data_IF_033056639039
#
_entry.id   IF_033056639039
#
_cell.length_a   1.000
_cell.length_b   1.000
_cell.length_c   1.000
_cell.angle_alpha   90.00
_cell.angle_beta   90.00
_cell.angle_gamma   90.00
#
_symmetry.space_group_name_H-M   'P 1'
#
loop_
_entity.id
_entity.type
_entity.pdbx_description
1 polymer ?
#
# COMPACT_ATOMS: atom_id res chain seq x y z
N UNK A 1 -27.58 -27.09 22.03
CA UNK A 1 -26.35 -27.00 22.46
C UNK A 1 -25.83 -28.73 22.88
N UNK A 2 -25.68 -29.18 21.84
CA UNK A 2 -25.13 -31.10 22.32
C UNK A 2 -24.44 -31.01 23.26
N UNK A 3 -24.46 -31.42 24.47
CA UNK A 3 -23.25 -31.93 25.02
C UNK A 3 -22.18 -33.16 24.72
N UNK A 4 -20.69 -32.70 24.91
CA UNK A 4 -20.16 -33.11 24.27
C UNK A 4 -19.19 -32.58 22.55
N UNK A 5 -20.03 -31.46 22.39
CA UNK A 5 -19.09 -30.84 21.09
C UNK A 5 -18.60 -30.00 21.51
N UNK A 6 -17.34 -29.92 20.73
CA UNK A 6 -16.16 -28.72 20.62
C UNK A 6 -17.01 -27.36 20.65
N UNK A 7 -16.20 -26.09 21.17
CA UNK A 7 -17.34 -25.08 20.45
C UNK A 7 -16.20 -24.64 19.28
N UNK A 8 -16.79 -23.95 18.17
CA UNK A 8 -16.03 -23.54 17.57
C UNK A 8 -16.18 -21.70 17.00
N UNK A 9 -14.80 -21.55 18.37
CA UNK A 9 -14.26 -20.57 18.35
C UNK A 9 -13.29 -19.45 17.57
N UNK A 10 -13.30 -18.50 17.53
CA UNK A 10 -13.02 -18.14 16.52
C UNK A 10 -10.99 -18.01 17.19
N UNK A 11 -10.08 -17.72 16.11
CA UNK A 11 -8.29 -17.82 16.40
C UNK A 11 -8.23 -16.60 17.00
N UNK A 12 -7.42 -16.71 18.39
CA UNK A 12 -6.81 -15.89 19.00
C UNK A 12 -5.57 -15.06 18.18
N UNK A 13 -5.28 -13.93 18.15
CA UNK A 13 -3.88 -13.90 18.15
C UNK A 13 -3.34 -13.76 19.01
N UNK A 14 -2.18 -14.50 19.64
CA UNK A 14 -1.32 -14.86 21.10
C UNK A 14 -0.03 -13.85 20.67
N UNK A 15 0.71 -13.80 19.84
CA UNK A 15 2.03 -12.95 19.72
C UNK A 15 2.36 -12.73 18.46
N UNK A 16 3.39 -11.84 18.11
CA UNK A 16 4.18 -11.58 16.82
C UNK A 16 5.26 -11.05 17.46
N UNK A 17 6.46 -11.31 16.72
CA UNK A 17 7.72 -11.26 16.55
C UNK A 17 8.03 -10.65 15.67
N UNK A 18 8.98 -9.68 15.14
CA UNK A 18 9.27 -8.66 14.31
C UNK A 18 10.55 -9.42 13.71
N UNK A 19 10.90 -10.49 14.69
CA UNK A 19 12.51 -10.74 14.54
C UNK A 19 12.48 -12.06 15.31
N UNK A 20 13.56 -12.77 14.08
CA UNK A 20 13.91 -14.22 15.21
C UNK A 20 14.71 -14.60 15.49
N UNK A 21 15.86 -13.99 16.40
CA UNK A 21 17.40 -14.30 17.25
C UNK A 21 17.63 -15.12 17.51
N UNK A 22 16.59 -16.10 17.68
CA UNK A 22 16.99 -17.48 18.35
C UNK A 22 16.70 -18.71 17.76
N UNK A 23 17.28 -19.80 18.18
CA UNK A 23 16.81 -21.16 17.29
C UNK A 23 16.09 -22.34 18.04
N UNK A 24 15.33 -21.73 19.46
CA UNK A 24 14.61 -21.80 19.95
C UNK A 24 14.05 -21.76 20.90
N UNK A 25 12.67 -20.99 21.29
CA UNK A 25 12.03 -20.50 22.03
C UNK A 25 11.19 -21.38 23.28
N UNK A 26 10.87 -21.13 24.22
CA UNK A 26 9.78 -21.71 25.19
C UNK A 26 8.70 -21.05 25.52
N UNK A 27 7.46 -21.19 25.27
CA UNK A 27 6.43 -20.97 25.69
C UNK A 27 5.71 -21.38 26.64
N UNK A 28 5.25 -20.69 27.92
CA UNK A 28 4.64 -21.59 29.34
C UNK A 28 3.39 -20.65 29.17
N UNK A 29 2.65 -21.51 29.05
CA UNK A 29 1.22 -20.56 29.19
C UNK A 29 0.26 -21.30 30.38
N UNK A 30 -0.02 -20.09 31.62
CA UNK A 30 -0.68 -20.12 32.62
C UNK A 30 -2.18 -19.45 32.77
N UNK A 31 -3.43 -20.19 32.88
CA UNK A 31 -4.85 -20.01 32.93
C UNK A 31 -4.90 -20.00 34.88
N UNK A 32 -4.31 -19.04 35.40
CA UNK A 32 -4.88 -19.06 36.79
C UNK A 32 -6.54 -18.74 36.80
N UNK A 33 -7.00 -19.74 38.22
CA UNK A 33 -8.32 -19.29 38.07
C UNK A 33 -8.38 -19.10 39.67
N UNK A 34 -9.44 -17.89 40.13
CA UNK A 34 -9.29 -17.32 41.71
C UNK A 34 -10.73 -17.24 41.97
N UNK A 35 -10.88 -18.73 42.42
CA UNK A 35 -12.62 -19.10 43.14
C UNK A 35 -13.25 -18.00 43.56
N UNK A 36 -12.53 -17.35 44.44
CA UNK A 36 -13.76 -16.50 45.36
C UNK A 36 -13.82 -15.04 44.90
N UNK A 37 -13.02 -14.84 43.35
CA UNK A 37 -13.22 -13.52 43.02
C UNK A 37 -14.23 -14.05 42.22
N UNK A 38 -14.21 -15.37 41.31
CA UNK A 38 -15.28 -15.91 40.22
C UNK A 38 -16.53 -16.09 40.95
N UNK A 39 -16.69 -15.69 42.09
CA UNK A 39 -18.31 -16.05 43.12
C UNK A 39 -19.00 -14.49 43.14
N UNK A 40 -17.74 -13.16 43.70
CA UNK A 40 -18.32 -12.14 44.00
C UNK A 40 -18.46 -11.52 42.53
N UNK A 41 -17.53 -11.53 41.71
CA UNK A 41 -17.80 -10.90 40.16
C UNK A 41 -17.55 -12.01 39.25
N UNK A 42 -18.66 -12.58 38.47
CA UNK A 42 -18.20 -13.49 37.34
C UNK A 42 -18.10 -13.30 35.98
N UNK A 43 -17.78 -11.75 35.98
CA UNK A 43 -16.54 -11.31 35.08
C UNK A 43 -15.43 -10.71 35.00
N UNK A 44 -15.00 -11.19 36.46
CA UNK A 44 -13.58 -11.28 36.64
C UNK A 44 -12.74 -12.50 35.34
N UNK A 45 -11.09 -12.31 35.44
CA UNK A 45 -10.76 -12.88 34.45
C UNK A 45 -10.56 -14.38 34.49
N UNK A 46 -10.61 -15.30 33.57
CA UNK A 46 -10.59 -16.78 33.75
C UNK A 46 -12.24 -17.13 34.76
N UNK A 47 -13.09 -16.10 34.79
CA UNK A 47 -14.04 -17.32 35.34
C UNK A 47 -14.95 -17.51 35.03
N UNK A 48 -15.35 -17.46 33.19
CA UNK A 48 -16.88 -17.68 32.70
C UNK A 48 -15.81 -18.24 31.58
N UNK A 49 -14.90 -18.77 31.40
CA UNK A 49 -14.77 -19.61 30.51
C UNK A 49 -14.87 -21.22 30.39
N UNK A 50 -15.33 -21.68 29.35
CA UNK A 50 -15.90 -22.81 29.13
C UNK A 50 -14.89 -23.73 29.60
N UNK A 51 -15.29 -25.03 29.54
CA UNK A 51 -14.02 -26.34 29.91
C UNK A 51 -13.20 -26.51 28.18
N UNK A 52 -12.03 -26.22 29.24
CA UNK A 52 -10.63 -26.05 28.01
C UNK A 52 -10.42 -27.79 27.69
N UNK A 53 -10.48 -28.27 26.97
CA UNK A 53 -9.83 -29.42 26.49
C UNK A 53 -8.74 -29.44 25.78
N UNK A 54 -8.17 -28.66 24.86
CA UNK A 54 -6.66 -28.78 24.36
C UNK A 54 -6.70 -27.40 23.70
N UNK A 55 -5.29 -26.90 23.57
CA UNK A 55 -4.81 -25.69 23.20
C UNK A 55 -3.86 -26.19 22.27
N UNK A 56 -4.32 -25.24 20.90
CA UNK A 56 -3.67 -25.33 19.39
C UNK A 56 -2.92 -23.87 19.52
N UNK A 57 -1.68 -24.23 19.00
CA UNK A 57 -0.96 -23.16 18.60
C UNK A 57 -0.20 -22.80 17.35
N UNK A 58 -0.61 -22.25 16.47
CA UNK A 58 -0.09 -22.09 15.05
C UNK A 58 1.04 -21.16 15.11
N UNK A 59 2.52 -21.51 14.89
CA UNK A 59 3.43 -20.82 14.05
C UNK A 59 3.57 -20.75 13.07
N UNK A 60 3.59 -18.91 12.38
CA UNK A 60 3.29 -19.32 11.22
C UNK A 60 4.87 -17.82 10.96
N UNK A 61 5.29 -18.53 10.31
CA UNK A 61 6.44 -18.01 9.83
C UNK A 61 7.44 -17.82 8.31
N UNK A 62 8.17 -17.09 7.92
CA UNK A 62 8.81 -16.83 6.62
C UNK A 62 9.38 -17.90 6.88
N UNK A 63 9.62 -18.77 5.32
CA UNK A 63 9.98 -19.71 4.81
C UNK A 63 11.60 -19.71 4.61
N UNK A 64 12.57 -19.66 5.30
CA UNK A 64 13.86 -18.99 5.03
C UNK A 64 14.19 -19.22 3.54
N UNK A 65 14.13 -20.71 2.37
CA UNK A 65 13.99 -20.77 1.31
C UNK A 65 13.78 -19.78 0.49
N UNK A 66 12.10 -19.28 0.70
CA UNK A 66 11.41 -17.87 0.33
C UNK A 66 12.23 -16.95 0.62
N UNK A 67 12.47 -16.38 1.81
CA UNK A 67 13.36 -15.09 2.32
C UNK A 67 14.98 -14.85 1.42
N UNK A 68 15.64 -15.69 0.97
CA UNK A 68 16.90 -15.86 0.18
C UNK A 68 16.05 -15.60 -0.99
N UNK A 69 15.44 -16.56 -1.66
CA UNK A 69 15.24 -15.57 -2.91
C UNK A 69 14.21 -14.35 -3.37
N UNK A 70 13.79 -13.88 -2.41
CA UNK A 70 13.32 -12.53 -2.13
C UNK A 70 14.58 -11.86 -2.03
N UNK A 71 15.63 -12.02 -1.12
CA UNK A 71 16.45 -10.93 -1.52
C UNK A 71 17.35 -10.94 -1.94
N UNK A 72 17.70 -12.16 -2.88
CA UNK A 72 18.35 -12.13 -4.36
C UNK A 72 17.79 -11.61 -5.26
N UNK A 73 16.50 -11.47 -5.27
CA UNK A 73 15.32 -10.83 -6.47
C UNK A 73 15.34 -9.37 -6.25
N UNK A 74 15.35 -9.00 -5.26
CA UNK A 74 15.93 -7.26 -4.33
C UNK A 74 16.94 -6.94 -5.01
N UNK A 75 18.02 -7.47 -4.46
CA UNK A 75 19.60 -7.31 -4.68
C UNK A 75 19.92 -7.38 -6.18
N UNK A 76 19.18 -7.92 -7.40
CA UNK A 76 19.30 -8.17 -8.43
C UNK A 76 18.79 -7.24 -9.47
N UNK A 77 17.50 -6.83 -8.77
CA UNK A 77 17.13 -5.65 -9.42
C UNK A 77 17.21 -4.68 -9.27
N UNK A 78 17.65 -4.24 -8.03
CA UNK A 78 18.42 -2.76 -7.62
C UNK A 78 19.20 -1.89 -8.38
N UNK A 79 20.38 -2.66 -8.90
CA UNK A 79 20.59 -2.16 -9.94
C UNK A 79 20.39 -1.62 -10.81
N UNK A 80 19.58 -2.39 -11.84
CA UNK A 80 18.78 -2.24 -12.92
C UNK A 80 17.76 -1.12 -13.29
N UNK A 81 16.84 -0.73 -11.55
CA UNK A 81 15.87 0.06 -11.53
C UNK A 81 17.30 1.44 -11.19
N UNK A 82 18.18 1.54 -10.51
CA UNK A 82 18.68 2.11 -10.59
C UNK A 82 19.76 3.03 -11.55
N UNK A 83 19.89 2.28 -12.47
CA UNK A 83 20.80 2.34 -14.13
C UNK A 83 19.36 3.12 -14.85
N UNK A 84 18.02 2.48 -14.50
CA UNK A 84 16.89 3.37 -15.14
C UNK A 84 16.79 4.61 -14.88
N UNK A 85 16.58 4.92 -13.55
CA UNK A 85 16.06 6.09 -13.42
C UNK A 85 17.14 7.39 -12.99
N UNK A 86 18.42 7.24 -13.45
CA UNK A 86 19.45 7.86 -13.69
C UNK A 86 19.58 8.03 -15.23
N UNK A 87 19.46 7.33 -15.74
CA UNK A 87 19.37 7.21 -17.31
C UNK A 87 18.01 8.07 -17.90
N UNK A 88 16.87 7.81 -17.14
CA UNK A 88 16.05 8.77 -16.96
C UNK A 88 15.95 10.64 -16.93
N UNK A 89 16.59 10.53 -15.95
CA UNK A 89 16.93 11.96 -15.49
C UNK A 89 17.90 12.83 -16.05
N UNK A 90 18.85 11.88 -16.43
CA UNK A 90 19.88 12.53 -17.63
C UNK A 90 19.16 13.38 -19.31
N UNK A 91 18.14 11.94 -19.65
CA UNK A 91 17.86 12.20 -20.52
C UNK A 91 16.82 13.38 -20.58
N UNK A 92 15.93 13.37 -19.45
CA UNK A 92 15.02 14.79 -18.94
C UNK A 92 15.93 16.06 -18.80
N UNK A 93 16.63 16.33 -18.38
CA UNK A 93 17.86 17.31 -18.12
C UNK A 93 18.28 17.40 -19.64
N UNK A 94 18.69 16.46 -20.28
CA UNK A 94 19.16 17.24 -21.63
C UNK A 94 18.79 17.82 -23.05
N UNK A 95 17.16 17.86 -22.22
CA UNK A 95 16.43 19.00 -23.07
C UNK A 95 16.25 20.15 -22.91
N UNK A 96 16.80 20.86 -23.75
CA UNK A 96 16.48 22.42 -23.50
C UNK A 96 15.18 22.79 -23.13
N UNK A 97 14.35 22.43 -22.67
CA UNK A 97 13.18 22.99 -21.50
C UNK A 97 12.95 22.74 -20.29
N UNK A 98 12.31 23.61 -19.53
CA UNK A 98 11.81 23.35 -18.10
C UNK A 98 10.93 22.17 -18.55
N UNK A 99 11.17 21.14 -17.12
CA UNK A 99 10.74 19.81 -16.90
C UNK A 99 9.11 20.11 -16.22
N UNK A 100 8.53 19.26 -17.02
CA UNK A 100 6.65 19.49 -17.14
C UNK A 100 7.07 18.71 -15.29
N UNK A 101 5.23 19.27 -15.25
CA UNK A 101 5.23 18.24 -13.52
C UNK A 101 4.83 16.76 -13.51
N UNK A 102 4.47 16.17 -14.70
CA UNK A 102 4.63 14.79 -14.87
C UNK A 102 5.97 14.07 -14.87
N UNK A 103 6.70 14.92 -15.87
CA UNK A 103 8.35 14.33 -15.83
C UNK A 103 9.19 14.34 -14.33
N UNK A 104 9.08 15.11 -13.63
CA UNK A 104 9.22 15.49 -11.94
C UNK A 104 8.21 14.06 -11.45
N UNK A 105 6.91 13.86 -11.64
CA UNK A 105 6.63 12.91 -10.43
C UNK A 105 6.72 11.57 -11.16
N UNK A 106 6.92 11.21 -11.95
CA UNK A 106 7.75 10.22 -12.73
C UNK A 106 8.92 9.81 -12.50
N UNK A 107 9.74 10.82 -12.08
CA UNK A 107 11.29 10.80 -11.43
C UNK A 107 11.06 10.15 -9.81
N UNK A 108 10.04 11.74 -9.00
CA UNK A 108 9.80 11.09 -7.59
C UNK A 108 8.90 9.20 -7.10
N UNK A 109 8.61 8.98 -8.80
CA UNK A 109 7.86 7.44 -8.46
C UNK A 109 8.88 6.48 -8.40
N UNK A 110 9.85 6.47 -9.77
CA UNK A 110 11.21 6.03 -9.97
C UNK A 110 12.26 6.16 -8.58
N UNK A 111 12.02 6.85 -8.00
CA UNK A 111 13.30 7.20 -6.81
C UNK A 111 12.41 6.29 -5.39
N UNK A 112 10.91 6.53 -5.53
CA UNK A 112 10.08 6.01 -4.30
C UNK A 112 10.28 4.60 -4.35
N UNK A 113 9.97 3.73 -5.82
CA UNK A 113 10.16 2.42 -5.85
C UNK A 113 11.72 2.06 -5.82
N UNK A 114 13.03 2.65 -5.65
CA UNK A 114 13.70 1.96 -5.77
C UNK A 114 14.41 2.18 -4.19
N UNK A 115 14.06 3.58 -3.62
CA UNK A 115 14.47 3.64 -1.91
C UNK A 115 13.42 2.59 -0.98
N UNK A 116 12.29 2.87 -1.19
CA UNK A 116 11.26 2.29 -0.51
C UNK A 116 10.72 0.91 -0.86
N UNK A 117 11.26 0.34 -2.18
CA UNK A 117 10.81 -1.22 -2.58
C UNK A 117 12.09 -2.22 -2.53
N UNK A 118 13.17 -1.71 -3.23
CA UNK A 118 14.17 -2.52 -4.21
C UNK A 118 15.04 -2.68 -3.58
N UNK A 119 15.55 -1.59 -2.85
CA UNK A 119 16.87 -1.43 -1.61
C UNK A 119 16.25 -2.38 -0.51
N UNK A 120 17.62 -3.32 -0.42
CA UNK A 120 17.40 -4.55 0.21
C UNK A 120 17.85 -4.40 1.68
N UNK A 121 17.15 -3.58 2.58
CA UNK A 121 17.91 -3.44 3.65
C UNK A 121 17.58 -3.92 4.71
N UNK A 122 16.70 -5.35 4.08
CA UNK A 122 16.33 -6.68 4.85
C UNK A 122 18.06 -7.39 5.05
N UNK A 123 18.97 -6.98 4.23
CA UNK A 123 20.22 -7.49 4.50
C UNK A 123 20.92 -7.14 5.98
N UNK A 124 20.30 -6.18 6.37
CA UNK A 124 20.98 -5.39 7.74
C UNK A 124 20.13 -6.30 9.30
N UNK A 125 18.93 -6.88 8.60
CA UNK A 125 18.39 -7.95 9.45
C UNK A 125 18.70 -9.17 9.82
N UNK A 126 19.72 -9.68 9.25
CA UNK A 126 20.76 -10.98 9.21
C UNK A 126 21.49 -10.55 10.06
N UNK A 127 22.41 -9.25 10.37
CA UNK A 127 23.61 -8.70 10.81
C UNK A 127 23.00 -8.53 12.53
N UNK A 128 22.34 -7.78 12.07
CA UNK A 128 21.54 -7.25 13.40
C UNK A 128 20.08 -7.09 13.45
N UNK A 129 19.63 -7.33 14.80
CA UNK A 129 18.70 -7.73 15.44
C UNK A 129 17.68 -6.12 15.28
N UNK A 130 16.90 -6.65 14.25
CA UNK A 130 15.75 -4.89 13.83
C UNK A 130 14.52 -5.60 14.19
N UNK A 131 13.89 -5.64 15.11
CA UNK A 131 12.37 -6.40 15.45
C UNK A 131 11.06 -5.17 14.68
N UNK A 132 11.84 -3.88 14.36
CA UNK A 132 11.36 -3.10 13.61
C UNK A 132 11.30 -2.91 12.29
N UNK A 133 11.85 -4.07 11.62
CA UNK A 133 12.27 -4.69 10.03
C UNK A 133 10.76 -4.59 9.71
N UNK A 134 9.23 -5.42 10.20
CA UNK A 134 8.22 -5.43 9.36
C UNK A 134 7.36 -3.71 9.82
N UNK A 135 7.39 -3.00 10.13
CA UNK A 135 7.12 -1.53 10.46
C UNK A 135 8.05 -0.87 9.39
N UNK A 136 9.26 -0.58 9.14
CA UNK A 136 9.53 0.03 7.94
C UNK A 136 9.48 -1.19 6.99
N UNK A 137 8.77 -1.82 6.81
CA UNK A 137 8.42 -2.77 5.56
C UNK A 137 6.99 -2.22 5.31
N UNK A 138 6.21 -1.97 6.42
CA UNK A 138 5.11 -1.52 6.18
C UNK A 138 4.73 0.12 5.66
N UNK A 139 5.66 0.40 6.29
CA UNK A 139 5.47 2.59 5.85
C UNK A 139 6.26 2.59 4.90
N UNK A 140 7.50 1.73 4.21
CA UNK A 140 7.96 2.00 2.87
C UNK A 140 6.78 1.51 1.90
N UNK A 141 6.10 0.39 2.27
CA UNK A 141 5.04 -0.20 1.31
C UNK A 141 3.93 0.98 1.01
N UNK A 142 3.86 1.82 2.07
CA UNK A 142 2.52 2.56 2.40
C UNK A 142 3.01 3.43 1.82
N UNK A 143 3.87 4.85 2.28
CA UNK A 143 4.42 5.36 1.78
C UNK A 143 4.65 5.46 -0.44
N UNK A 144 5.20 4.29 -1.09
CA UNK A 144 5.19 3.89 -1.76
C UNK A 144 3.84 3.97 -2.68
N UNK A 145 2.83 3.42 -1.94
CA UNK A 145 1.51 3.42 -2.56
C UNK A 145 0.83 5.10 -2.74
N UNK A 146 0.86 5.99 -1.33
CA UNK A 146 0.18 7.22 -1.74
C UNK A 146 0.95 7.86 -3.04
N UNK A 147 2.58 7.67 -2.99
CA UNK A 147 3.31 7.98 -4.04
C UNK A 147 2.54 8.00 -5.57
N UNK A 148 2.21 6.20 -6.15
CA UNK A 148 1.48 5.79 -7.04
C UNK A 148 0.24 6.48 -7.41
N UNK A 149 -0.59 6.44 -6.13
CA UNK A 149 -2.12 7.03 -6.35
C UNK A 149 -1.74 8.60 -6.62
N UNK A 150 -1.04 9.06 -5.80
CA UNK A 150 -0.69 10.52 -6.22
C UNK A 150 -0.12 10.70 -7.96
N UNK A 151 0.50 9.98 -8.19
CA UNK A 151 0.91 9.87 -9.63
C UNK A 151 -0.05 9.31 -10.93
N UNK A 152 -0.93 8.68 -10.60
CA UNK A 152 -2.46 8.24 -11.33
C UNK A 152 -3.22 9.36 -11.51
N UNK A 153 -3.52 10.18 -10.19
CA UNK A 153 -4.35 11.33 -10.43
C UNK A 153 -3.69 12.41 -11.37
N UNK A 154 -2.43 12.47 -10.93
CA UNK A 154 -1.84 14.11 -11.80
C UNK A 154 -1.26 13.48 -13.21
N UNK A 155 -1.64 12.21 -13.47
CA UNK A 155 -1.54 11.51 -14.89
C UNK A 155 -2.78 11.85 -15.44
N UNK A 156 -3.99 11.55 -15.16
CA UNK A 156 -5.17 11.77 -15.71
C UNK A 156 -5.63 12.74 -16.02
N UNK A 157 -5.30 13.71 -14.67
CA UNK A 157 -5.88 15.39 -14.70
C UNK A 157 -4.65 16.09 -15.67
N UNK A 158 -3.78 15.89 -16.26
CA UNK A 158 -2.73 16.05 -16.95
C UNK A 158 -3.05 15.84 -18.29
N UNK A 159 -3.40 15.07 -18.90
CA UNK A 159 -4.07 15.05 -20.07
C UNK A 159 -5.25 15.27 -20.52
N UNK A 160 -6.29 15.76 -19.16
CA UNK A 160 -7.43 16.75 -19.69
C UNK A 160 -6.88 17.79 -20.50
N UNK A 161 -7.18 17.91 -21.72
CA UNK A 161 -6.76 18.86 -22.85
C UNK A 161 -7.28 20.58 -22.49
N UNK A 162 -8.81 20.66 -21.69
CA UNK A 162 -9.19 21.95 -21.84
C UNK A 162 -9.18 22.54 -20.40
N UNK A 163 -8.62 22.54 -19.45
CA UNK A 163 -7.88 23.75 -18.73
C UNK A 163 -7.37 24.36 -18.65
N UNK A 164 -7.55 25.85 -18.62
CA UNK A 164 -6.91 27.09 -18.93
C UNK A 164 -6.00 27.09 -17.46
N UNK A 165 -6.05 26.67 -16.41
CA UNK A 165 -5.44 26.34 -15.41
C UNK A 165 -4.25 25.91 -14.76
N UNK A 166 -3.13 25.08 -16.59
CA UNK A 166 -2.19 24.08 -16.66
C UNK A 166 -1.03 24.76 -16.00
N UNK A 167 -0.43 23.80 -14.66
CA UNK A 167 0.80 23.89 -14.03
C UNK A 167 0.75 24.22 -12.54
N UNK A 168 -0.93 24.75 -12.32
CA UNK A 168 -0.78 25.09 -10.92
C UNK A 168 -1.67 23.64 -9.88
N UNK A 169 -0.25 23.34 -9.11
CA UNK A 169 -0.63 21.94 -8.25
C UNK A 169 -1.49 22.25 -7.31
N UNK A 170 -1.96 23.62 -6.46
CA UNK A 170 -3.29 23.96 -6.18
C UNK A 170 -4.33 23.68 -7.11
N UNK A 171 -4.34 23.67 -7.94
CA UNK A 171 -5.91 22.94 -8.73
C UNK A 171 -5.80 21.03 -8.49
N UNK A 172 -5.13 20.70 -7.88
CA UNK A 172 -4.66 18.93 -7.82
C UNK A 172 -4.58 18.70 -6.14
N UNK A 173 -4.55 20.09 -5.22
CA UNK A 173 -4.25 20.07 -4.00
C UNK A 173 -5.88 19.48 -3.25
N UNK A 174 -7.06 19.48 -3.75
CA UNK A 174 -8.31 18.69 -2.64
C UNK A 174 -8.07 17.07 -2.66
N UNK A 175 -7.51 16.41 -4.09
CA UNK A 175 -7.82 15.61 -4.31
C UNK A 175 -6.39 15.00 -3.74
N UNK A 176 -5.57 15.42 -3.73
CA UNK A 176 -3.85 14.97 -3.35
C UNK A 176 -4.40 14.79 -1.47
N UNK A 177 -4.83 16.11 -0.94
CA UNK A 177 -5.28 15.77 0.56
C UNK A 177 -6.39 14.74 0.66
N UNK A 178 -6.74 14.02 -0.20
CA UNK A 178 -7.52 13.08 0.39
C UNK A 178 -6.66 11.83 0.24
N UNK A 179 -5.93 11.78 -0.56
CA UNK A 179 -4.68 10.05 -0.40
C UNK A 179 -3.96 10.49 0.74
N UNK A 180 -3.40 11.95 0.81
CA UNK A 180 -2.62 11.86 2.14
C UNK A 180 -3.63 11.94 3.48
N UNK A 181 -4.49 12.14 3.67
CA UNK A 181 -5.28 11.97 4.82
C UNK A 181 -5.57 10.09 5.35
N UNK A 182 -5.95 9.81 3.75
CA UNK A 182 -5.89 8.26 3.89
C UNK A 182 -4.73 7.10 4.40
N UNK A 183 -3.77 7.75 3.92
CA UNK A 183 -2.31 7.47 3.84
C UNK A 183 -1.73 7.73 5.35
N UNK A 184 -2.36 8.90 5.41
CA UNK A 184 -1.65 9.18 7.22
C UNK A 184 -3.17 8.42 8.29
N UNK A 185 -4.27 8.12 8.29
CA UNK A 185 -5.12 7.45 8.82
C UNK A 185 -4.78 5.90 8.70
N UNK A 186 -3.65 5.17 7.98
CA UNK A 186 -3.00 3.81 7.86
C UNK A 186 -2.09 4.30 8.34
N UNK A 187 -1.11 4.83 8.43
CA UNK A 187 0.15 4.81 8.59
C UNK A 187 0.26 5.05 10.53
N UNK A 188 -0.67 5.56 11.16
CA UNK A 188 -1.22 5.73 12.36
C UNK A 188 -1.75 4.91 13.05
N UNK A 189 -2.82 3.88 12.10
CA UNK A 189 -2.97 2.50 12.46
C UNK A 189 -1.95 1.39 12.41
N UNK A 190 -0.55 1.29 11.54
CA UNK A 190 0.54 0.61 12.16
C UNK A 190 1.06 0.85 13.07
N UNK A 191 1.57 2.08 12.93
CA UNK A 191 2.35 2.64 14.03
C UNK A 191 1.73 1.99 15.62
N UNK A 192 0.97 2.32 15.40
CA UNK A 192 0.10 2.12 16.87
C UNK A 192 -0.42 0.64 17.15
N UNK A 193 -0.39 -0.33 15.93
CA UNK A 193 -0.36 -1.86 15.91
C UNK A 193 1.07 -2.05 16.29
N UNK A 194 1.96 -2.54 15.19
CA UNK A 194 3.11 -3.17 14.95
C UNK A 194 3.98 -2.02 16.10
N UNK A 195 4.16 -0.57 16.20
CA UNK A 195 4.39 0.00 17.32
C UNK A 195 4.64 -0.69 18.47
N UNK A 196 3.59 -0.33 18.39
CA UNK A 196 3.58 -1.06 19.85
C UNK A 196 3.21 -2.69 20.40
N UNK A 197 3.36 -3.15 19.27
CA UNK A 197 4.43 -4.66 19.59
C UNK A 197 5.85 -5.03 19.67
N UNK A 198 6.24 -3.81 19.33
CA UNK A 198 7.79 -3.45 19.26
C UNK A 198 7.92 -3.70 21.14
N UNK A 199 7.66 -3.17 22.27
CA UNK A 199 7.39 -3.25 23.37
C UNK A 199 6.75 -4.18 23.85
N UNK A 200 5.80 -4.61 23.33
CA UNK A 200 5.18 -6.17 24.01
C UNK A 200 4.65 -6.84 22.92
N UNK A 201 5.21 -7.63 22.17
CA UNK A 201 5.21 -8.83 21.53
C UNK A 201 3.43 -9.19 21.63
N UNK A 202 2.83 -9.69 22.67
CA UNK A 202 1.40 -9.38 23.06
C UNK A 202 0.51 -8.86 23.17
N UNK A 203 0.89 -7.76 22.62
CA UNK A 203 -0.52 -6.60 22.55
C UNK A 203 -1.14 -6.84 21.24
N UNK A 204 -2.19 -6.68 21.10
CA UNK A 204 -2.96 -5.89 19.87
C UNK A 204 -4.19 -5.58 20.64
N UNK A 205 -4.15 -4.35 19.16
CA UNK A 205 -4.91 -3.02 19.33
C UNK A 205 -6.29 -3.63 19.38
N UNK A 206 -7.09 -4.41 19.10
CA UNK A 206 -7.94 -4.96 19.37
C UNK A 206 -8.33 -5.69 20.49
N UNK A 207 -7.80 -6.03 21.37
CA UNK A 207 -8.15 -6.45 22.68
C UNK A 207 -8.47 -5.50 23.92
N UNK A 208 -8.00 -3.94 23.50
CA UNK A 208 -8.30 -2.76 24.25
C UNK A 208 -9.54 -2.06 23.52
N UNK A 209 -10.23 -1.58 24.23
CA UNK A 209 -11.60 -1.01 23.84
C UNK A 209 -11.66 0.07 23.58
N UNK A 210 -10.47 0.62 23.73
CA UNK A 210 -9.76 2.10 23.31
C UNK A 210 -8.75 1.96 21.74
N UNK A 211 -8.46 1.02 22.68
CA UNK A 211 -7.23 0.36 20.75
C UNK A 211 -8.16 0.09 19.82
N UNK A 212 -9.49 -0.95 20.09
CA UNK A 212 -10.39 -0.93 18.98
C UNK A 212 -10.68 0.05 18.00
N UNK A 213 -11.83 1.01 19.30
CA UNK A 213 -12.25 2.04 18.49
C UNK A 213 -11.34 2.88 17.42
N UNK A 214 -9.92 3.36 17.85
CA UNK A 214 -9.24 3.81 16.96
C UNK A 214 -8.75 3.46 15.50
N UNK A 215 -8.68 1.74 15.99
CA UNK A 215 -8.11 1.06 14.60
C UNK A 215 -9.25 0.72 14.22
N UNK A 216 -10.89 0.91 14.32
CA UNK A 216 -12.33 0.47 13.24
C UNK A 216 -12.37 2.34 13.11
N UNK A 217 -11.84 3.12 13.74
CA UNK A 217 -11.96 5.38 13.29
C UNK A 217 -11.54 5.14 12.25
N UNK A 218 -9.52 4.68 12.00
CA UNK A 218 -8.77 5.05 11.28
C UNK A 218 -9.20 4.46 9.71
N UNK A 219 -9.31 2.84 9.87
CA UNK A 219 -9.93 1.65 8.52
C UNK A 219 -10.97 2.56 8.17
N UNK A 220 -12.30 3.25 9.42
CA UNK A 220 -13.39 3.33 7.86
C UNK A 220 -12.87 5.05 7.19
N UNK A 221 -12.32 5.53 8.71
CA UNK A 221 -11.85 7.19 7.43
C UNK A 221 -10.99 6.95 6.24
N UNK A 222 -10.13 5.88 6.44
CA UNK A 222 -9.26 5.46 4.93
C UNK A 222 -9.89 4.76 3.90
N UNK A 223 -10.87 4.01 4.10
CA UNK A 223 -11.82 3.10 3.35
C UNK A 223 -12.86 4.47 2.49
N UNK A 224 -13.33 4.87 3.59
CA UNK A 224 -14.20 6.45 2.59
C UNK A 224 -13.36 7.45 2.04
N UNK A 225 -11.73 8.01 2.32
CA UNK A 225 -10.71 8.71 1.18
C UNK A 225 -10.85 7.17 0.27
N UNK A 226 -10.39 6.22 0.08
CA UNK A 226 -10.38 5.44 -1.04
C UNK A 226 -10.99 5.45 -2.01
N UNK A 227 -12.33 5.58 -1.41
CA UNK A 227 -13.54 5.35 -2.28
C UNK A 227 -13.77 7.02 -2.77
N UNK A 228 -13.84 8.14 -2.31
CA UNK A 228 -13.48 9.45 -2.79
C UNK A 228 -13.00 9.20 -4.11
N UNK A 229 -11.31 9.03 -3.34
CA UNK A 229 -9.81 8.90 -4.78
C UNK A 229 -10.55 7.91 -5.84
N UNK A 230 -11.27 6.94 -5.89
CA UNK A 230 -11.70 5.99 -6.84
C UNK A 230 -12.73 6.56 -8.00
N UNK A 231 -13.58 7.30 -6.87
CA UNK A 231 -14.82 8.15 -7.60
C UNK A 231 -14.34 8.96 -8.41
N UNK A 232 -13.45 9.86 -7.94
CA UNK A 232 -12.71 11.22 -8.58
C UNK A 232 -11.45 10.96 -9.79
N UNK A 233 -11.26 9.79 -9.70
CA UNK A 233 -10.63 8.93 -10.62
C UNK A 233 -11.45 8.29 -11.96
N UNK A 234 -12.36 7.44 -11.60
CA UNK A 234 -13.41 7.41 -12.57
C UNK A 234 -13.99 8.57 -13.16
N UNK A 235 -14.53 9.34 -12.45
CA UNK A 235 -15.15 10.87 -13.01
C UNK A 235 -13.85 11.15 -13.99
N UNK A 236 -12.57 11.87 -13.96
CA UNK A 236 -11.58 11.95 -14.66
C UNK A 236 -10.94 11.23 -15.90
N UNK A 237 -11.18 9.93 -15.47
CA UNK A 237 -11.20 8.77 -17.15
C UNK A 237 -12.10 9.04 -17.81
N UNK A 238 -13.51 9.17 -16.66
CA UNK A 238 -14.63 8.94 -17.99
C UNK A 238 -14.08 10.41 -19.07
N UNK A 239 -14.04 11.29 -18.08
CA UNK A 239 -14.23 12.82 -19.16
C UNK A 239 -13.01 12.57 -19.83
N UNK A 240 -12.02 12.66 -19.59
CA UNK A 240 -10.88 12.29 -20.56
C UNK A 240 -11.52 11.61 -21.71
N UNK A 241 -11.95 10.61 -21.55
CA UNK A 241 -12.33 9.37 -22.44
C UNK A 241 -13.68 9.69 -23.44
N UNK A 242 -14.43 10.61 -23.22
CA UNK A 242 -15.35 11.82 -24.08
C UNK A 242 -14.44 12.90 -24.83
N UNK A 243 -14.06 13.71 -24.09
CA UNK A 243 -12.78 14.83 -24.14
C UNK A 243 -12.31 14.21 -26.19
N UNK A 244 -11.24 12.88 -25.42
CA UNK A 244 -11.20 12.14 -26.84
C UNK A 244 -11.99 11.58 -27.84
N UNK A 245 -13.00 11.21 -27.49
CA UNK A 245 -13.73 10.94 -28.57
C UNK A 245 -14.62 12.35 -29.10
N UNK A 246 -14.59 12.70 -28.69
CA UNK A 246 -15.46 14.69 -29.20
C UNK A 246 -14.09 15.18 -29.94
N UNK A 247 -12.62 15.21 -29.88
CA UNK A 247 -11.27 15.72 -30.26
C UNK A 247 -11.00 14.57 -31.24
N UNK A 248 -11.29 13.49 -31.68
CA UNK A 248 -10.61 12.41 -32.57
C UNK A 248 -12.05 12.59 -33.41
N UNK A 249 -13.75 12.90 -33.75
CA UNK A 249 -14.49 13.06 -34.06
C UNK A 249 -14.37 14.49 -35.23
N UNK A 250 -13.80 15.50 -34.22
CA UNK A 250 -13.59 17.16 -34.66
C UNK A 250 -12.09 16.63 -35.68
N UNK A 251 -11.68 16.38 -35.17
CA UNK A 251 -10.10 16.25 -35.70
C UNK A 251 -9.75 15.53 -37.15
N UNK A 252 -11.31 14.30 -37.17
CA UNK A 252 -11.29 13.42 -38.53
C UNK A 252 -11.30 14.80 -39.55
N UNK A 253 -11.97 15.63 -39.33
CA UNK A 253 -12.84 16.84 -39.83
C UNK A 253 -11.25 17.63 -40.69
N UNK A 254 -10.40 18.27 -39.99
CA UNK A 254 -9.61 18.89 -40.04
C UNK A 254 -8.21 18.39 -40.87
N UNK A 255 -7.79 18.73 -41.81
CA UNK A 255 -6.64 17.90 -42.45
C UNK A 255 -5.25 18.17 -41.82
N UNK A 256 -4.30 17.74 -41.22
CA UNK A 256 -3.21 17.71 -41.53
C UNK A 256 -2.21 16.22 -40.72
N UNK A 257 -1.37 15.75 -41.91
CA UNK A 257 -1.17 14.21 -40.96
C UNK A 257 -0.26 14.29 -40.16
N UNK A 258 0.68 15.42 -40.17
CA UNK A 258 2.02 15.51 -39.02
C UNK A 258 1.40 15.52 -37.98
N UNK A 259 0.36 16.08 -37.60
CA UNK A 259 -0.67 16.32 -35.96
C UNK A 259 -1.53 15.05 -36.25
N UNK A 260 -1.76 14.56 -36.93
CA UNK A 260 -2.92 12.90 -36.62
C UNK A 260 -1.51 12.33 -36.10
N UNK A 261 -0.17 12.34 -36.56
CA UNK A 261 0.53 11.16 -36.11
C UNK A 261 1.03 11.31 -34.58
N UNK A 262 1.34 12.62 -34.84
CA UNK A 262 1.80 12.74 -32.95
C UNK A 262 0.85 12.38 -32.29
N UNK A 263 -0.41 12.56 -32.02
CA UNK A 263 -1.31 12.48 -31.00
C UNK A 263 -1.74 11.24 -31.11
N UNK A 264 -1.93 10.16 -31.94
CA UNK A 264 -2.05 8.81 -32.13
C UNK A 264 -0.77 8.07 -31.34
N UNK A 265 -0.07 8.34 -32.08
CA UNK A 265 1.17 7.56 -31.58
C UNK A 265 2.06 7.66 -29.54
N UNK A 266 1.15 9.18 -29.37
CA UNK A 266 1.94 9.13 -27.82
C UNK A 266 0.45 8.69 -26.97
N UNK A 267 -1.04 8.16 -27.50
CA UNK A 267 -2.03 8.05 -26.44
C UNK A 267 -2.06 6.45 -26.69
N UNK A 268 -1.95 5.80 -28.13
CA UNK A 268 -2.31 4.42 -27.89
C UNK A 268 -0.87 3.36 -27.48
N UNK A 269 0.07 4.10 -27.42
CA UNK A 269 0.92 3.11 -27.03
C UNK A 269 1.01 3.46 -25.36
N UNK A 270 0.23 4.04 -24.84
CA UNK A 270 0.42 3.73 -23.18
C UNK A 270 -0.73 3.76 -22.63
N UNK A 271 -1.81 3.16 -23.16
CA UNK A 271 -2.98 2.87 -22.62
C UNK A 271 -3.64 1.49 -23.18
N UNK A 272 -3.39 1.41 -24.33
CA UNK A 272 -4.00 -0.11 -25.36
C UNK A 272 -3.44 -0.92 -25.94
N UNK A 273 -2.32 -1.43 -25.26
CA UNK A 273 -1.79 -3.06 -25.21
C UNK A 273 -2.56 -3.95 -24.53
N UNK A 274 -3.38 -3.74 -23.90
CA UNK A 274 -4.44 -4.68 -23.54
C UNK A 274 -5.70 -4.76 -24.23
N UNK A 275 -5.81 -4.47 -25.38
CA UNK A 275 -6.80 -4.95 -26.33
C UNK A 275 -6.94 -4.67 -27.51
N UNK A 276 -6.19 -5.80 -27.83
CA UNK A 276 -6.50 -6.30 -29.34
C UNK A 276 -6.96 -5.41 -30.80
N UNK A 277 -6.30 -4.91 -31.70
CA UNK A 277 -6.97 -4.65 -32.82
C UNK A 277 -6.88 -3.25 -33.09
N UNK A 278 -5.53 -2.74 -33.16
CA UNK A 278 -5.42 -2.03 -34.23
C UNK A 278 -4.97 -2.56 -35.56
N UNK A 279 -6.44 -3.16 -35.77
CA UNK A 279 -6.54 -3.47 -37.52
C UNK A 279 -6.36 -2.31 -38.03
N UNK A 280 -5.33 -2.78 -38.85
CA UNK A 280 -5.30 -2.23 -40.81
C UNK A 280 -6.93 -1.94 -41.56
N UNK A 281 -6.87 -1.04 -42.13
CA UNK A 281 -7.68 -0.89 -43.05
C UNK A 281 -7.78 0.88 -43.61
N UNK A 282 -6.29 0.90 -44.39
CA UNK A 282 -6.82 1.35 -45.97
C UNK A 282 -6.89 2.68 -45.86
#
# INVERSE_FOLDING_TARGET
KLEGHLYNCASLDLFELGSNPYPFYLINIRLPVNQTLCQIKPKAPNCAIGRINDLRVIAIHQNGGFTAIWLFMKTMVSPLVTIAVIWYWKRVVALNRNSYLLEKLLWLWGLAWQFLIVLPLEWISLWFRAPFMLLIGDIRQGLFYAILFSFWLIFTGEHLIDDTSRNNLSSYWQNLTSVLIGSTCLLIYDVAERGMQLLNPFFSIWSSKLGSRLAYTSIYIASLCVLFYFGFLAYKVYHVWITIKRKRSAQLYRNSEIRRLKVSYRFCKQIFDIQNNCKDDS
#
